data_IF_448338912860
#
_entry.id   IF_448338912860
#
_cell.length_a   1.000
_cell.length_b   1.000
_cell.length_c   1.000
_cell.angle_alpha   90.00
_cell.angle_beta   90.00
_cell.angle_gamma   90.00
#
_symmetry.space_group_name_H-M   'P 1'
#
loop_
_entity.id
_entity.type
_entity.pdbx_description
1 polymer ?
#
# COMPACT_ATOMS: atom_id res chain seq x y z
N UNK A 1 41.65 -2.34 14.64
CA UNK A 1 41.35 -2.97 15.70
C UNK A 1 40.08 -2.53 16.29
N UNK A 2 39.20 -2.63 15.22
CA UNK A 2 37.44 -2.63 15.99
C UNK A 2 36.97 -3.22 16.34
N UNK A 3 36.30 -3.36 17.59
CA UNK A 3 35.17 -4.27 18.66
C UNK A 3 33.81 -4.10 18.90
N UNK A 4 33.36 -4.89 19.33
CA UNK A 4 32.24 -4.88 19.84
C UNK A 4 31.94 -4.29 21.35
N UNK A 5 31.26 -3.42 21.27
CA UNK A 5 30.75 -2.66 22.56
C UNK A 5 29.43 -2.51 23.06
N UNK A 6 29.35 -2.50 24.41
CA UNK A 6 27.80 -2.51 25.00
C UNK A 6 27.75 -0.02 25.01
N UNK A 7 27.25 0.33 25.26
CA UNK A 7 26.63 1.31 24.94
C UNK A 7 25.67 1.32 25.98
N UNK A 8 25.66 1.91 27.23
CA UNK A 8 24.61 2.53 28.03
C UNK A 8 24.40 3.80 28.31
N UNK A 9 23.08 3.92 27.96
CA UNK A 9 23.18 5.70 28.08
C UNK A 9 22.75 6.03 29.19
N UNK A 10 22.87 7.68 29.60
CA UNK A 10 22.37 8.20 31.09
C UNK A 10 20.76 7.49 31.40
N UNK A 11 19.75 7.52 30.53
CA UNK A 11 19.01 6.58 30.92
C UNK A 11 18.35 5.42 31.16
N UNK A 12 19.56 4.50 30.83
CA UNK A 12 19.56 3.09 31.36
C UNK A 12 19.57 2.05 30.14
N UNK A 13 19.26 3.20 28.70
CA UNK A 13 18.99 2.41 27.94
C UNK A 13 20.55 1.71 27.61
N UNK A 14 20.61 0.36 27.42
CA UNK A 14 21.84 -0.36 26.86
C UNK A 14 21.66 -1.03 25.29
N UNK A 15 22.57 -0.72 24.10
CA UNK A 15 22.92 -0.88 23.13
C UNK A 15 23.40 -2.13 22.08
N UNK A 16 23.93 -2.10 21.38
CA UNK A 16 25.11 -2.96 21.06
C UNK A 16 25.81 -1.89 19.44
N UNK A 17 27.05 -1.68 20.04
CA UNK A 17 27.62 -1.04 18.90
C UNK A 17 28.92 -1.78 18.17
N UNK A 18 29.48 -1.78 17.14
CA UNK A 18 30.14 -2.30 16.75
C UNK A 18 31.00 -0.92 16.42
N UNK A 19 32.47 -0.74 17.10
CA UNK A 19 33.62 0.29 16.36
C UNK A 19 34.06 -0.22 15.37
N UNK A 20 34.49 0.53 14.13
CA UNK A 20 35.41 -0.17 13.05
C UNK A 20 36.23 0.93 12.90
N UNK A 21 37.07 1.15 11.73
CA UNK A 21 37.91 1.61 10.89
C UNK A 21 37.50 1.43 9.45
N UNK A 22 37.44 2.55 8.64
CA UNK A 22 37.17 2.04 7.10
C UNK A 22 38.14 3.65 6.62
N UNK A 23 38.69 2.84 5.71
CA UNK A 23 39.45 4.00 4.86
C UNK A 23 40.03 5.18 5.78
N UNK A 24 41.12 4.94 6.90
CA UNK A 24 41.43 5.31 7.85
C UNK A 24 40.65 6.43 8.86
N UNK A 25 39.47 6.35 8.95
CA UNK A 25 38.54 7.28 9.63
C UNK A 25 37.72 6.07 10.33
N UNK A 26 37.83 6.64 12.13
CA UNK A 26 36.58 5.78 13.06
C UNK A 26 35.36 5.98 12.42
N UNK A 27 34.57 4.32 12.78
CA UNK A 27 33.14 4.94 12.60
C UNK A 27 32.25 3.68 13.69
N UNK A 28 30.60 3.87 14.01
CA UNK A 28 30.68 3.07 14.59
C UNK A 28 29.10 2.59 13.71
N UNK A 29 28.85 1.59 14.14
CA UNK A 29 27.44 1.46 14.00
C UNK A 29 26.89 0.25 14.98
N UNK A 30 25.56 0.62 15.21
CA UNK A 30 24.82 0.53 16.42
C UNK A 30 23.70 -1.29 15.72
N UNK A 31 23.63 -1.96 16.21
CA UNK A 31 23.19 -3.44 16.08
C UNK A 31 21.53 -3.24 16.25
N UNK A 32 21.74 -2.83 18.10
CA UNK A 32 20.36 -2.66 18.31
C UNK A 32 20.34 -2.69 19.71
N UNK A 33 19.32 -2.94 20.44
CA UNK A 33 19.09 -2.76 22.21
C UNK A 33 19.69 -3.97 22.84
N UNK A 34 19.56 -4.36 23.63
CA UNK A 34 19.96 -5.58 25.35
C UNK A 34 18.69 -4.72 25.64
N UNK A 35 18.11 -6.08 25.96
CA UNK A 35 18.30 -7.51 25.72
C UNK A 35 17.81 -8.09 24.63
N UNK A 36 16.95 -7.49 23.70
CA UNK A 36 16.23 -7.84 22.32
C UNK A 36 17.74 -8.39 21.79
N UNK A 37 18.74 -7.42 21.57
CA UNK A 37 19.35 -8.56 20.82
C UNK A 37 20.60 -9.03 21.82
N UNK A 38 20.57 -10.56 21.66
CA UNK A 38 21.79 -11.52 22.43
C UNK A 38 22.80 -10.92 22.18
N UNK A 39 23.63 -11.50 22.79
CA UNK A 39 25.38 -11.15 22.73
C UNK A 39 25.97 -12.08 21.26
N UNK A 40 25.19 -13.46 21.72
CA UNK A 40 25.37 -14.35 20.34
C UNK A 40 25.26 -13.56 18.95
N UNK A 41 23.72 -12.99 18.86
CA UNK A 41 23.08 -12.53 17.73
C UNK A 41 24.14 -10.90 17.27
N UNK A 42 24.74 -10.31 18.75
CA UNK A 42 25.57 -9.30 18.24
C UNK A 42 27.37 -9.66 18.12
N UNK A 43 27.51 -11.09 18.28
CA UNK A 43 28.77 -11.32 17.64
C UNK A 43 28.85 -12.07 16.28
N UNK A 44 27.12 -12.56 15.81
CA UNK A 44 27.32 -13.04 14.30
C UNK A 44 27.54 -11.52 13.64
N UNK A 45 26.50 -10.52 14.07
CA UNK A 45 26.50 -9.11 13.83
C UNK A 45 27.91 -8.45 13.06
N UNK A 46 28.94 -8.95 14.01
CA UNK A 46 29.94 -8.37 13.60
C UNK A 46 30.81 -8.89 12.92
N UNK A 47 30.79 -10.51 12.72
CA UNK A 47 31.45 -11.33 11.72
C UNK A 47 30.98 -10.62 10.72
N UNK A 48 29.70 -10.51 10.25
CA UNK A 48 29.31 -10.49 8.84
C UNK A 48 30.21 -8.55 8.51
N UNK A 49 29.69 -7.70 9.16
CA UNK A 49 30.66 -6.20 9.34
C UNK A 49 31.95 -6.30 9.02
N UNK A 50 33.18 -7.23 9.80
CA UNK A 50 34.16 -7.74 9.37
C UNK A 50 34.42 -8.38 7.95
N UNK A 51 33.44 -9.23 7.61
CA UNK A 51 33.57 -9.70 6.34
C UNK A 51 33.48 -8.88 5.39
N UNK A 52 32.37 -7.42 5.08
CA UNK A 52 31.87 -6.54 4.65
C UNK A 52 33.07 -5.48 4.37
N UNK A 53 33.44 -5.28 5.62
CA UNK A 53 35.13 -4.57 5.71
C UNK A 53 36.28 -5.09 4.60
N UNK A 54 36.62 -6.51 4.85
CA UNK A 54 37.32 -6.91 4.04
C UNK A 54 36.95 -7.20 2.45
N UNK A 55 35.76 -6.59 2.41
CA UNK A 55 35.45 -6.80 0.75
C UNK A 55 35.58 -5.20 0.15
N UNK A 56 36.05 -4.33 1.17
CA UNK A 56 35.78 -2.95 1.09
C UNK A 56 34.63 -2.03 1.01
N UNK A 57 33.13 -3.01 1.19
CA UNK A 57 32.31 -2.28 1.29
C UNK A 57 32.28 -1.88 3.03
N UNK A 58 31.23 -0.13 2.76
CA UNK A 58 31.33 0.26 3.99
C UNK A 58 29.79 -0.37 4.30
N UNK A 59 29.39 -0.82 5.45
CA UNK A 59 28.91 -1.48 6.14
C UNK A 59 27.49 -0.22 6.63
N UNK A 60 28.02 0.68 7.28
CA UNK A 60 27.13 1.99 7.70
C UNK A 60 26.26 2.11 5.78
N UNK A 61 27.03 2.23 4.74
CA UNK A 61 26.84 2.78 3.41
C UNK A 61 25.69 1.75 3.18
N UNK A 62 25.72 0.21 3.22
CA UNK A 62 24.95 -0.59 3.06
C UNK A 62 23.81 -0.70 3.94
N UNK A 63 23.98 -0.80 4.99
CA UNK A 63 22.80 -0.28 5.61
C UNK A 63 21.32 0.72 5.28
N UNK A 64 22.36 2.26 4.93
CA UNK A 64 22.00 2.94 4.81
C UNK A 64 21.24 3.11 3.38
N UNK A 65 21.36 2.51 2.05
CA UNK A 65 21.57 1.80 0.85
C UNK A 65 20.06 0.69 1.07
N UNK A 66 20.04 -0.08 1.86
CA UNK A 66 19.20 -1.04 1.86
C UNK A 66 17.93 -0.58 2.89
N UNK A 67 17.74 0.29 3.53
CA UNK A 67 17.06 1.11 4.53
C UNK A 67 16.53 1.81 2.89
N UNK A 68 16.92 2.95 2.69
CA UNK A 68 16.30 3.99 1.01
C UNK A 68 16.19 2.55 -0.17
N UNK A 69 16.44 1.04 -0.19
CA UNK A 69 15.97 0.33 -1.44
C UNK A 69 15.18 -0.53 -0.94
N UNK A 70 14.32 -0.07 0.12
CA UNK A 70 12.77 -0.20 0.24
C UNK A 70 12.48 0.54 -1.14
N UNK A 71 11.63 -0.12 -1.63
CA UNK A 71 10.92 0.40 -3.05
C UNK A 71 9.92 1.49 -2.51
N UNK A 72 10.67 2.85 -2.62
CA UNK A 72 8.85 3.78 -1.61
C UNK A 72 8.07 3.78 -2.65
N UNK A 73 8.33 3.35 -4.14
CA UNK A 73 7.42 2.66 -5.37
C UNK A 73 5.99 2.39 -4.60
N UNK A 74 5.04 3.29 -4.53
CA UNK A 74 3.67 3.03 -4.81
C UNK A 74 3.30 1.84 -4.96
N UNK A 75 3.91 1.17 -6.41
CA UNK A 75 3.00 0.04 -6.70
C UNK A 75 4.01 -1.11 -5.41
N UNK A 76 4.82 -1.07 -4.48
CA UNK A 76 5.39 -2.29 -3.48
C UNK A 76 4.20 -2.20 -2.46
N UNK A 77 4.07 -0.84 -2.17
CA UNK A 77 2.70 -0.32 -1.13
C UNK A 77 1.43 -0.65 -1.40
N UNK A 78 1.13 -0.57 -2.67
CA UNK A 78 0.25 -1.55 -3.33
C UNK A 78 -0.14 -3.24 -3.73
N UNK A 79 0.69 -3.33 -3.53
CA UNK A 79 1.18 -5.40 -3.72
C UNK A 79 0.41 -5.89 -2.35
N UNK A 80 1.45 -4.80 -1.08
CA UNK A 80 0.98 -5.54 0.39
C UNK A 80 0.29 -5.39 0.39
N UNK A 81 -0.94 -3.64 -0.07
CA UNK A 81 -2.50 -4.14 0.02
C UNK A 81 -3.19 -5.10 -0.57
N UNK A 82 -2.68 -5.16 -2.07
CA UNK A 82 -3.73 -6.31 -2.86
C UNK A 82 -3.43 -7.56 -2.00
N UNK A 83 -2.33 -8.48 -1.42
CA UNK A 83 -1.82 -9.18 -0.88
C UNK A 83 -2.87 -9.35 0.64
N UNK A 84 -3.30 -8.31 1.11
CA UNK A 84 -4.13 -8.35 2.35
C UNK A 84 -5.61 -8.58 2.01
N UNK A 85 -6.15 -7.81 0.72
CA UNK A 85 -7.24 -7.62 0.30
C UNK A 85 -7.79 -9.25 -0.11
N UNK A 86 -6.91 -9.86 -1.00
CA UNK A 86 -6.86 -11.27 -1.40
C UNK A 86 -7.68 -12.00 -0.36
N UNK A 87 -7.06 -12.09 0.88
CA UNK A 87 -7.78 -12.41 1.92
C UNK A 87 -9.22 -12.59 2.62
N UNK A 88 -9.51 -11.33 1.83
CA UNK A 88 -10.78 -11.19 2.48
C UNK A 88 -11.95 -11.06 1.67
N UNK A 89 -11.76 -10.72 0.32
CA UNK A 89 -12.92 -10.37 -1.02
C UNK A 89 -12.54 -12.05 -1.75
N UNK A 90 -13.88 -12.10 -2.70
CA UNK A 90 -13.84 -13.61 -2.85
C UNK A 90 -12.99 -13.52 -4.08
N UNK A 91 -11.91 -14.79 -4.69
CA UNK A 91 -11.33 -14.80 -5.68
C UNK A 91 -11.21 -14.32 -6.93
N UNK A 92 -12.76 -14.19 -7.42
CA UNK A 92 -13.31 -13.71 -8.78
C UNK A 92 -13.07 -12.05 -8.48
N UNK A 93 -13.72 -11.59 -7.61
CA UNK A 93 -13.67 -10.02 -7.04
C UNK A 93 -12.36 -9.57 -7.02
N UNK A 94 -11.34 -10.33 -6.18
CA UNK A 94 -9.97 -9.77 -6.39
C UNK A 94 -9.48 -9.79 -7.76
N UNK A 95 -9.40 -11.04 -8.65
CA UNK A 95 -8.74 -10.98 -10.10
C UNK A 95 -9.31 -9.41 -10.42
N UNK A 96 -11.27 -9.22 -10.77
CA UNK A 96 -10.81 -7.98 -11.41
C UNK A 96 -10.50 -6.76 -10.89
N UNK A 97 -10.46 -6.81 -9.38
CA UNK A 97 -10.18 -5.55 -8.73
C UNK A 97 -8.63 -5.26 -9.04
N UNK A 98 -7.59 -6.46 -8.76
CA UNK A 98 -6.22 -6.65 -8.80
C UNK A 98 -5.88 -6.37 -10.76
N UNK A 99 -6.75 -6.71 -11.38
CA UNK A 99 -6.47 -6.22 -13.23
C UNK A 99 -6.53 -4.80 -13.58
N UNK A 100 -8.11 -4.44 -12.53
CA UNK A 100 -8.26 -3.10 -13.17
C UNK A 100 -6.85 -1.96 -12.49
N UNK A 101 -6.36 -2.63 -11.38
CA UNK A 101 -5.40 -1.81 -10.41
C UNK A 101 -4.20 -1.75 -11.33
N UNK A 102 -3.90 -3.23 -12.07
CA UNK A 102 -2.69 -2.92 -13.43
C UNK A 102 -2.80 -2.69 -14.68
N UNK A 103 -4.06 -2.44 -14.97
CA UNK A 103 -4.57 -1.96 -15.96
C UNK A 103 -4.32 0.03 -16.16
N UNK A 104 -5.34 0.36 -15.01
CA UNK A 104 -5.87 1.70 -14.93
C UNK A 104 -4.82 2.39 -13.70
N UNK A 105 -4.27 2.12 -12.87
CA UNK A 105 -4.01 2.71 -11.61
C UNK A 105 -2.19 2.49 -11.74
N UNK A 106 -1.61 1.46 -11.79
CA UNK A 106 -0.36 1.14 -11.75
C UNK A 106 0.55 1.87 -13.02
N UNK A 107 0.06 2.17 -14.48
CA UNK A 107 0.68 2.70 -15.10
C UNK A 107 0.98 4.45 -14.62
N UNK A 108 0.35 5.27 -13.68
CA UNK A 108 0.26 6.43 -13.80
C UNK A 108 1.40 6.43 -12.55
N UNK A 109 1.08 5.64 -11.46
CA UNK A 109 1.09 6.06 -10.23
C UNK A 109 1.97 5.43 -9.70
N UNK A 110 2.82 3.65 -10.40
CA UNK A 110 3.07 2.70 -9.57
C UNK A 110 4.33 2.58 -9.51
N UNK A 111 5.32 3.39 -10.24
CA UNK A 111 6.55 3.73 -10.83
C UNK A 111 7.37 5.19 -9.30
N UNK A 112 6.00 5.90 -9.13
CA UNK A 112 5.82 7.25 -8.37
C UNK A 112 6.22 7.00 -6.83
N UNK A 113 7.43 7.27 -6.51
CA UNK A 113 7.51 7.84 -5.03
C UNK A 113 6.17 7.93 -4.65
N UNK A 114 5.77 7.08 -3.44
CA UNK A 114 4.50 7.23 -2.58
C UNK A 114 4.24 8.71 -1.99
N UNK A 115 5.80 8.84 -1.30
CA UNK A 115 6.35 10.81 -0.99
C UNK A 115 5.73 11.82 -2.04
N UNK A 116 5.92 11.62 -3.06
CA UNK A 116 5.88 12.75 -4.29
C UNK A 116 4.63 12.53 -4.64
N UNK A 117 3.75 11.66 -4.54
CA UNK A 117 2.70 11.94 -5.16
C UNK A 117 1.52 12.39 -4.83
N UNK A 118 0.76 13.47 -5.08
CA UNK A 118 -0.32 14.55 -5.08
C UNK A 118 -1.35 14.24 -5.98
N UNK A 119 -2.17 15.02 -4.79
CA UNK A 119 -3.43 14.85 -5.46
C UNK A 119 -3.93 14.84 -7.09
N UNK A 120 -2.89 15.90 -7.66
CA UNK A 120 -3.27 16.16 -8.94
C UNK A 120 -3.11 14.99 -10.00
N UNK A 121 -1.76 13.76 -9.83
CA UNK A 121 -1.99 12.90 -10.51
C UNK A 121 -2.52 11.76 -9.64
N UNK A 122 -3.86 11.75 -8.49
CA UNK A 122 -4.56 10.70 -8.68
C UNK A 122 -6.11 11.50 -9.54
N UNK A 123 -6.05 12.68 -9.20
CA UNK A 123 -7.29 13.35 -10.20
C UNK A 123 -6.35 12.29 -11.92
N UNK A 124 -5.32 13.03 -12.33
CA UNK A 124 -5.41 12.61 -13.60
C UNK A 124 -5.64 11.14 -14.08
N UNK A 125 -5.61 10.08 -13.11
CA UNK A 125 -6.03 9.02 -12.85
C UNK A 125 -7.52 8.87 -13.47
N UNK A 126 -8.38 9.96 -12.31
CA UNK A 126 -9.39 9.64 -12.12
C UNK A 126 -10.24 10.36 -13.44
N UNK A 127 -9.59 11.39 -14.20
CA UNK A 127 -10.11 11.87 -15.55
C UNK A 127 -9.89 10.95 -16.77
N UNK A 128 -8.89 10.47 -16.85
CA UNK A 128 -8.64 9.81 -17.47
C UNK A 128 -9.77 8.44 -17.67
N UNK A 129 -9.94 7.67 -16.73
CA UNK A 129 -11.16 6.98 -16.42
C UNK A 129 -12.13 7.29 -16.89
N UNK A 130 -13.15 8.71 -16.46
CA UNK A 130 -14.40 9.61 -16.92
C UNK A 130 -13.75 9.39 -18.03
N UNK A 131 -12.77 10.02 -19.10
CA UNK A 131 -13.16 10.67 -20.26
C UNK A 131 -13.43 9.11 -21.00
N UNK A 132 -13.03 7.75 -20.39
CA UNK A 132 -12.95 6.72 -21.14
C UNK A 132 -14.65 6.12 -20.96
N UNK A 133 -15.18 7.20 -20.35
CA UNK A 133 -16.77 6.12 -20.11
C UNK A 133 -17.19 5.64 -19.02
N UNK A 134 -15.50 5.53 -18.12
CA UNK A 134 -15.90 4.65 -17.09
C UNK A 134 -15.92 5.39 -15.34
N UNK A 135 -17.03 6.19 -15.19
CA UNK A 135 -16.79 6.61 -14.18
C UNK A 135 -17.36 6.15 -12.69
N UNK A 136 -17.87 5.13 -12.58
CA UNK A 136 -17.57 3.90 -11.60
C UNK A 136 -16.36 3.34 -11.30
N UNK A 137 -15.70 3.02 -12.14
CA UNK A 137 -14.47 2.48 -12.12
C UNK A 137 -13.10 3.88 -11.81
N UNK A 138 -13.45 5.36 -12.23
CA UNK A 138 -12.64 6.18 -12.11
C UNK A 138 -12.82 6.16 -10.38
N UNK A 139 -14.50 6.61 -9.67
CA UNK A 139 -14.38 6.36 -8.44
C UNK A 139 -14.13 5.55 -7.67
N UNK A 140 -14.13 3.93 -8.24
CA UNK A 140 -13.33 3.16 -7.25
C UNK A 140 -11.75 3.12 -7.11
N UNK A 141 -11.19 3.75 -8.48
CA UNK A 141 -9.72 3.77 -8.17
C UNK A 141 -9.24 4.78 -6.93
N UNK A 142 -9.94 5.83 -7.01
CA UNK A 142 -9.70 7.05 -6.40
C UNK A 142 -9.55 5.98 -4.42
N UNK A 143 -10.60 5.39 -4.78
CA UNK A 143 -11.10 4.84 -3.31
C UNK A 143 -9.70 3.88 -2.75
N UNK A 144 -9.43 3.14 -3.76
CA UNK A 144 -8.44 2.20 -4.02
C UNK A 144 -7.07 2.83 -3.38
N UNK A 145 -6.65 3.53 -4.30
CA UNK A 145 -5.73 4.56 -3.90
C UNK A 145 -5.44 4.94 -2.64
N UNK A 146 -6.69 5.19 -1.94
CA UNK A 146 -6.91 6.01 -0.74
C UNK A 146 -6.68 5.21 0.33
N UNK A 147 -7.14 3.64 0.57
CA UNK A 147 -7.41 2.75 1.01
C UNK A 147 -5.82 2.09 1.28
N UNK A 148 -4.98 1.86 0.03
CA UNK A 148 -3.70 1.88 -0.07
C UNK A 148 -2.57 2.77 0.71
N UNK A 149 -2.83 4.32 0.98
CA UNK A 149 -1.97 5.00 1.70
C UNK A 149 -2.82 5.21 3.38
N UNK A 150 -3.89 4.60 3.59
CA UNK A 150 -4.40 4.30 4.91
C UNK A 150 -4.05 2.92 5.39
N UNK A 151 -3.81 2.07 4.47
CA UNK A 151 -3.13 0.93 4.96
C UNK A 151 -1.67 0.86 5.22
N UNK A 152 -0.99 1.33 4.16
CA UNK A 152 0.39 1.73 4.44
C UNK A 152 0.65 2.51 5.78
N UNK A 153 0.00 3.46 6.54
CA UNK A 153 -0.18 4.74 7.40
C UNK A 153 -0.55 3.46 8.67
N UNK A 154 -1.79 2.93 9.25
CA UNK A 154 -1.81 2.10 9.80
C UNK A 154 -0.87 1.06 9.65
N UNK A 155 -0.16 0.23 8.99
CA UNK A 155 0.67 -0.51 9.37
C UNK A 155 2.43 -0.16 9.40
N UNK A 156 2.78 1.63 9.87
CA UNK A 156 3.53 2.04 9.96
C UNK A 156 4.65 1.72 8.83
N UNK A 157 4.07 1.31 7.39
CA UNK A 157 5.28 0.86 7.03
C UNK A 157 6.21 2.06 5.75
N UNK A 158 5.66 3.54 5.86
CA UNK A 158 5.98 4.59 5.64
C UNK A 158 5.40 6.03 6.95
N UNK A 159 7.04 6.11 7.63
CA UNK A 159 6.76 7.57 8.69
C UNK A 159 6.61 8.14 7.77
N UNK A 160 5.79 9.41 8.38
CA UNK A 160 5.18 10.78 8.15
C UNK A 160 4.29 10.86 6.72
N UNK A 161 4.04 9.35 6.36
CA UNK A 161 3.19 9.52 5.53
C UNK A 161 1.90 10.53 5.55
N UNK A 162 1.40 10.71 4.25
CA UNK A 162 0.00 11.62 4.84
C UNK A 162 -0.63 11.06 3.48
N UNK A 163 -1.99 10.81 3.51
CA UNK A 163 -2.86 10.70 2.47
C UNK A 163 -3.46 11.87 1.94
N UNK A 164 -2.90 12.12 0.67
CA UNK A 164 -3.15 13.58 -0.30
C UNK A 164 -4.80 13.47 -0.65
N UNK A 165 -5.17 12.54 -0.65
CA UNK A 165 -6.72 12.47 -0.84
C UNK A 165 -7.79 12.99 0.49
N UNK A 166 -8.32 14.47 0.21
CA UNK A 166 -8.75 14.84 1.71
C UNK A 166 -10.20 13.86 1.98
N UNK A 167 -10.53 13.47 3.21
CA UNK A 167 -11.68 13.19 3.89
C UNK A 167 -12.84 13.74 3.50
N UNK A 168 -13.57 13.12 2.38
CA UNK A 168 -14.88 13.40 1.34
C UNK A 168 -15.04 14.08 0.09
N UNK A 169 -13.82 14.38 -0.23
CA UNK A 169 -13.62 14.08 -1.44
C UNK A 169 -14.23 13.22 -2.53
N UNK A 170 -14.38 11.88 -2.53
CA UNK A 170 -15.38 11.16 -2.84
C UNK A 170 -16.78 11.50 -3.41
N UNK A 171 -17.50 12.42 -2.61
CA UNK A 171 -18.82 12.70 -2.93
C UNK A 171 -18.75 14.26 -3.47
N UNK A 172 -17.68 14.79 -3.77
CA UNK A 172 -17.61 16.23 -4.47
C UNK A 172 -17.14 15.81 -6.30
N UNK A 173 -16.50 14.74 -6.28
CA UNK A 173 -15.98 14.26 -7.28
C UNK A 173 -16.68 14.23 -8.89
N UNK A 174 -18.35 13.87 -8.44
CA UNK A 174 -19.63 14.41 -8.94
C UNK A 174 -20.56 13.33 -9.01
N UNK A 175 -21.63 13.84 -8.35
CA UNK A 175 -23.08 12.88 -8.76
C UNK A 175 -23.25 11.94 -9.66
N UNK A 176 -22.97 10.98 -10.07
CA UNK A 176 -23.52 9.59 -11.03
C UNK A 176 -25.01 9.51 -10.55
N UNK A 177 -26.16 10.08 -11.17
CA UNK A 177 -27.49 10.27 -11.35
C UNK A 177 -28.03 8.67 -11.49
N UNK A 178 -27.85 7.50 -10.40
CA UNK A 178 -27.92 6.39 -10.47
C UNK A 178 -29.86 6.65 -11.13
N UNK A 179 -29.92 5.99 -12.43
CA UNK A 179 -31.40 5.86 -12.69
C UNK A 179 -31.54 4.65 -12.44
N UNK A 180 -32.35 4.55 -11.02
CA UNK A 180 -32.61 3.30 -10.65
C UNK A 180 -34.19 2.85 -11.36
N UNK A 181 -34.26 1.84 -12.11
CA UNK A 181 -35.46 1.60 -12.65
C UNK A 181 -36.29 1.14 -11.88
N UNK A 182 -37.26 1.02 -11.38
CA UNK A 182 -38.21 0.32 -10.58
C UNK A 182 -38.36 -1.41 -11.17
N UNK A 183 -38.38 -1.94 -9.61
CA UNK A 183 -38.66 -3.52 -9.97
C UNK A 183 -39.78 -3.57 -10.97
N UNK A 184 -39.79 -4.09 -11.80
CA UNK A 184 -41.13 -4.31 -12.72
C UNK A 184 -41.96 -5.41 -11.78
N UNK A 185 -43.21 -4.86 -10.91
CA UNK A 185 -43.89 -5.85 -10.55
C UNK A 185 -44.61 -6.83 -11.31
N UNK A 186 -44.26 -8.46 -11.24
CA UNK A 186 -45.05 -9.33 -12.34
C UNK A 186 -46.66 -8.93 -12.09
N UNK A 187 -46.77 -8.63 -13.55
CA UNK A 187 -48.46 -8.68 -13.83
C UNK A 187 -48.75 -9.66 -13.25
N UNK A 188 -49.96 -9.55 -12.18
CA UNK A 188 -50.71 -10.72 -11.82
C UNK A 188 -51.44 -10.87 -13.12
N UNK A 189 -51.36 -12.23 -13.28
CA UNK A 189 -52.41 -12.78 -14.32
C UNK A 189 -53.76 -11.89 -14.08
N UNK A 190 -54.29 -11.94 -15.22
CA UNK A 190 -55.51 -10.92 -15.49
C UNK A 190 -56.64 -12.54 -14.95
N UNK A 191 -57.42 -12.05 -14.34
CA UNK A 191 -58.47 -13.12 -14.22
C UNK A 191 -59.49 -13.33 -15.74
N UNK A 192 -59.68 -14.57 -16.52
CA UNK A 192 -59.99 -14.63 -17.29
C UNK A 192 -61.44 -14.43 -17.04
N UNK A 193 -61.78 -13.96 -18.13
CA UNK A 193 -63.71 -13.40 -18.39
C UNK A 193 -64.18 -14.27 -18.86
N UNK A 194 -65.47 -14.73 -18.18
CA UNK A 194 -66.22 -15.35 -18.38
C UNK A 194 -67.12 -15.76 -19.70
N UNK A 195 -66.81 -16.74 -20.49
CA UNK A 195 -67.79 -16.55 -21.78
C UNK A 195 -69.08 -16.81 -21.65
N UNK A 196 -70.09 -15.23 -21.74
CA UNK A 196 -71.15 -15.74 -21.40
C UNK A 196 -72.06 -16.48 -23.40
N UNK A 197 -72.35 -17.36 -22.80
CA UNK A 197 -73.37 -17.94 -23.83
C UNK A 197 -74.65 -17.40 -23.38
N UNK A 198 -75.40 -16.33 -24.54
CA UNK A 198 -76.32 -16.14 -24.68
C UNK A 198 -77.11 -16.41 -26.04
N UNK A 199 -78.11 -17.40 -26.35
CA UNK A 199 -79.26 -17.47 -26.69
C UNK A 199 -79.07 -16.89 -28.19
N UNK A 200 -80.04 -17.91 -29.00
CA UNK A 200 -81.64 -18.31 -29.13
C UNK A 200 -81.83 -18.89 -30.07
N UNK A 201 -82.53 -20.19 -30.35
CA UNK A 201 -83.84 -19.94 -30.52
C UNK A 201 -84.49 -21.57 -30.40
#
# INVERSE_FOLDING_TARGET
MGGLQLWVRHTGVKSWVVAYRYHGKQQNISIGLYPFVSLADARSELAKIKTDLSQGINPKDERQKSKQQQKLDFHHFASLWLDYQQARITPQTYKRDANAYHNHIKPILGNMDIYQIKLSDILAVHDRLAIAGKANMAHKAVSWISAIFEYTIIKGLAPNLLNPIPRGIHKSLIEHKQTNYPRMMATTKTPATPQTKGQTC
#
